data_IF_445000656553
#
_entry.id   IF_445000656553
#
_cell.length_a   1.000
_cell.length_b   1.000
_cell.length_c   1.000
_cell.angle_alpha   90.00
_cell.angle_beta   90.00
_cell.angle_gamma   90.00
#
_symmetry.space_group_name_H-M   'P 1'
#
loop_
_entity.id
_entity.type
_entity.pdbx_description
1 polymer ?
#
# COMPACT_ATOMS: atom_id res chain seq x y z
N UNK A 1 -0.78 -19.82 -13.75
CA UNK A 1 -1.59 -18.69 -14.62
C UNK A 1 -1.31 -19.13 -15.94
N UNK A 2 -2.16 -19.05 -16.44
CA UNK A 2 -2.26 -19.15 -17.96
C UNK A 2 -1.12 -18.97 -18.72
N UNK A 3 -1.05 -17.70 -18.45
CA UNK A 3 0.39 -17.23 -18.84
C UNK A 3 1.72 -17.85 -19.03
N UNK A 4 1.97 -18.37 -17.75
CA UNK A 4 2.74 -19.42 -17.06
C UNK A 4 2.81 -20.31 -18.75
N UNK A 5 1.57 -21.17 -18.69
CA UNK A 5 1.49 -22.50 -19.33
C UNK A 5 2.02 -22.21 -20.77
N UNK A 6 1.91 -20.72 -22.06
CA UNK A 6 1.53 -20.54 -22.63
C UNK A 6 3.18 -20.09 -22.93
N UNK A 7 3.50 -19.71 -21.75
CA UNK A 7 5.25 -19.59 -21.97
C UNK A 7 6.30 -20.47 -22.81
N UNK A 8 7.65 -20.42 -23.61
CA UNK A 8 8.41 -21.18 -23.38
C UNK A 8 9.27 -21.37 -22.15
N UNK A 9 9.69 -22.63 -22.24
CA UNK A 9 10.79 -22.91 -21.23
C UNK A 9 11.78 -21.51 -20.53
N UNK A 10 12.12 -21.17 -21.74
CA UNK A 10 13.13 -20.09 -21.24
C UNK A 10 12.68 -18.42 -21.26
N UNK A 11 11.28 -18.46 -21.71
CA UNK A 11 10.70 -17.38 -21.94
C UNK A 11 10.42 -16.40 -20.86
N UNK A 12 10.72 -14.99 -20.82
CA UNK A 12 10.19 -14.65 -20.02
C UNK A 12 8.85 -13.63 -20.02
N UNK A 13 7.78 -13.41 -19.06
CA UNK A 13 6.58 -13.05 -19.26
C UNK A 13 6.86 -11.58 -18.45
N UNK A 14 6.22 -10.56 -19.05
CA UNK A 14 6.00 -8.76 -18.49
C UNK A 14 4.70 -8.92 -18.68
N UNK A 15 3.95 -8.83 -17.84
CA UNK A 15 2.20 -8.51 -17.45
C UNK A 15 2.29 -7.34 -16.61
N UNK A 16 1.64 -6.14 -17.14
CA UNK A 16 0.95 -5.23 -16.10
C UNK A 16 -0.54 -5.26 -15.45
N UNK A 17 -0.42 -5.08 -14.04
CA UNK A 17 -1.11 -5.81 -13.10
C UNK A 17 -1.46 -4.68 -12.51
N UNK A 18 -3.22 -4.43 -11.74
CA UNK A 18 -3.56 -3.45 -10.59
C UNK A 18 -2.52 -3.89 -9.84
N UNK A 19 -2.05 -2.95 -8.78
CA UNK A 19 -0.49 -2.61 -8.24
C UNK A 19 -1.33 -3.48 -7.05
N UNK A 20 -2.59 -2.56 -6.68
CA UNK A 20 -3.32 -2.75 -5.46
C UNK A 20 -3.23 -4.12 -5.41
N UNK A 21 -4.17 -5.74 -5.94
CA UNK A 21 -4.22 -6.60 -6.12
C UNK A 21 -3.13 -7.72 -5.19
N UNK A 22 -2.20 -7.05 -6.84
CA UNK A 22 -0.11 -7.31 -6.86
C UNK A 22 -0.11 -7.37 -5.48
N UNK A 23 -0.10 -6.48 -4.83
CA UNK A 23 1.36 -6.21 -3.99
C UNK A 23 0.50 -5.81 -2.45
N UNK A 24 -0.56 -4.65 -2.56
CA UNK A 24 -0.88 -3.78 -1.54
C UNK A 24 -2.56 -4.44 -0.39
N UNK A 25 -3.04 -5.56 -1.41
CA UNK A 25 -4.45 -6.22 -0.21
C UNK A 25 -3.45 -6.75 0.19
N UNK A 26 -4.83 -6.92 1.68
CA UNK A 26 -4.26 -7.55 2.44
C UNK A 26 -5.33 -8.55 2.49
N UNK A 27 -6.67 -8.63 1.94
CA UNK A 27 -7.21 -9.89 1.74
C UNK A 27 -6.78 -11.39 1.79
N UNK A 28 -7.12 -12.33 2.67
CA UNK A 28 -6.62 -13.90 2.26
C UNK A 28 -6.70 -14.20 0.80
N UNK A 29 -7.52 -13.99 -0.46
CA UNK A 29 -7.13 -14.47 -1.41
C UNK A 29 -6.54 -13.66 -2.64
N UNK A 30 -5.72 -12.19 -1.85
CA UNK A 30 -4.51 -11.79 -2.51
C UNK A 30 -3.58 -12.27 -1.79
N UNK A 31 -3.67 -12.57 -0.89
CA UNK A 31 -2.21 -13.09 -0.07
C UNK A 31 -1.86 -14.74 -0.64
N UNK A 32 -2.83 -15.55 -1.23
CA UNK A 32 -3.02 -16.89 -1.25
C UNK A 32 -2.85 -16.51 -3.05
N UNK A 33 -3.06 -15.51 -3.43
CA UNK A 33 -2.41 -15.49 -5.08
C UNK A 33 -1.06 -14.83 -5.15
N UNK A 34 -0.92 -14.00 -3.97
CA UNK A 34 0.75 -13.66 -4.42
C UNK A 34 1.51 -14.97 -3.65
N UNK A 35 1.20 -15.48 -3.11
CA UNK A 35 1.87 -16.51 -2.49
C UNK A 35 2.37 -17.74 -3.78
N UNK A 36 1.23 -18.28 -4.01
CA UNK A 36 1.16 -19.20 -5.58
C UNK A 36 1.79 -18.32 -6.86
N UNK A 37 1.87 -17.06 -6.48
CA UNK A 37 2.91 -16.22 -8.06
C UNK A 37 3.66 -16.52 -7.77
N UNK A 38 4.31 -16.27 -6.26
CA UNK A 38 5.99 -16.28 -6.30
C UNK A 38 6.81 -17.40 -5.83
N UNK A 39 5.87 -18.51 -5.72
CA UNK A 39 5.92 -19.79 -5.39
C UNK A 39 6.08 -20.63 -6.66
N UNK A 40 5.25 -20.34 -7.70
CA UNK A 40 5.48 -21.53 -9.11
C UNK A 40 6.09 -20.86 -10.18
N UNK A 41 6.33 -19.22 -9.77
CA UNK A 41 7.30 -18.61 -10.85
C UNK A 41 8.52 -17.85 -10.19
N UNK A 42 9.56 -17.98 -10.96
CA UNK A 42 10.72 -16.75 -10.89
C UNK A 42 10.68 -15.35 -11.00
N UNK A 43 10.01 -14.74 -10.38
CA UNK A 43 9.55 -13.50 -10.02
C UNK A 43 11.13 -12.76 -10.41
N UNK A 44 11.50 -11.81 -11.14
CA UNK A 44 12.82 -11.29 -11.22
C UNK A 44 12.73 -9.46 -11.09
N UNK A 45 11.57 -8.95 -11.00
CA UNK A 45 11.60 -7.97 -11.04
C UNK A 45 10.00 -7.27 -10.82
N UNK A 46 9.88 -6.44 -10.39
CA UNK A 46 8.98 -5.41 -10.12
C UNK A 46 8.74 -4.08 -10.56
N UNK A 47 8.34 -3.55 -11.19
CA UNK A 47 8.29 -2.35 -11.52
C UNK A 47 6.69 -1.43 -10.73
N UNK A 48 7.02 -0.70 -9.87
CA UNK A 48 5.87 -0.26 -9.34
C UNK A 48 5.54 1.08 -9.81
N UNK A 49 4.41 1.19 -10.81
CA UNK A 49 4.18 2.19 -11.38
C UNK A 49 2.96 3.34 -10.86
N UNK A 50 2.32 2.97 -9.30
CA UNK A 50 1.19 3.54 -8.45
C UNK A 50 1.36 5.07 -8.52
N UNK A 51 2.51 5.41 -8.82
CA UNK A 51 2.86 7.29 -8.46
C UNK A 51 2.27 7.67 -10.18
N UNK A 52 2.30 7.09 -11.04
CA UNK A 52 1.99 7.51 -12.47
C UNK A 52 0.63 7.32 -12.52
N UNK A 53 -0.13 6.91 -11.67
CA UNK A 53 -1.71 6.41 -12.04
C UNK A 53 -2.43 7.03 -13.21
N UNK A 54 -2.30 8.72 -12.90
CA UNK A 54 -3.03 9.72 -13.56
C UNK A 54 -2.40 10.02 -15.04
N UNK A 55 -1.14 9.33 -15.03
CA UNK A 55 -0.56 9.49 -16.32
C UNK A 55 -0.86 8.94 -17.16
N UNK A 56 -0.73 7.08 -17.05
CA UNK A 56 -0.49 6.05 -17.72
C UNK A 56 -1.95 5.41 -18.30
N UNK A 57 -2.98 6.19 -18.11
CA UNK A 57 -4.58 5.77 -19.01
C UNK A 57 -5.33 6.51 -18.64
N UNK A 58 -5.90 7.22 -19.45
CA UNK A 58 -6.45 8.34 -19.77
C UNK A 58 -7.85 8.20 -19.24
N UNK A 59 -7.75 7.41 -18.98
CA UNK A 59 -9.91 6.59 -18.10
C UNK A 59 -9.94 5.70 -17.22
N UNK A 60 -8.48 5.31 -16.44
CA UNK A 60 -8.26 4.48 -15.42
C UNK A 60 -7.14 5.16 -14.22
N UNK A 61 -7.88 5.56 -13.69
CA UNK A 61 -7.00 6.16 -12.29
C UNK A 61 -6.31 4.98 -11.12
N UNK A 62 -6.79 3.76 -11.91
CA UNK A 62 -6.02 2.44 -10.71
C UNK A 62 -4.80 2.60 -10.74
N UNK A 63 -3.76 2.06 -9.49
CA UNK A 63 -2.60 2.02 -9.58
C UNK A 63 -2.09 0.66 -9.98
N UNK A 64 -1.36 0.82 -10.82
CA UNK A 64 -0.60 -0.27 -11.71
C UNK A 64 0.68 -0.39 -11.75
N UNK A 65 1.27 -2.22 -11.58
CA UNK A 65 2.72 -2.43 -11.58
C UNK A 65 3.32 -3.39 -12.76
N UNK A 66 4.53 -3.56 -13.22
CA UNK A 66 4.57 -4.68 -14.19
C UNK A 66 5.14 -5.50 -13.29
N UNK A 67 5.15 -6.89 -13.76
CA UNK A 67 5.59 -7.91 -12.70
C UNK A 67 6.59 -8.47 -13.72
N UNK A 68 7.83 -8.99 -13.97
CA UNK A 68 8.87 -9.78 -14.46
C UNK A 68 9.15 -11.13 -14.23
N UNK A 69 8.81 -11.89 -14.85
CA UNK A 69 8.87 -13.49 -14.66
C UNK A 69 9.49 -14.56 -15.50
N UNK A 70 9.57 -15.66 -14.87
CA UNK A 70 10.29 -16.94 -15.59
C UNK A 70 9.00 -18.07 -15.64
N UNK A 71 8.83 -19.07 -15.95
CA UNK A 71 8.27 -20.39 -15.56
C UNK A 71 9.32 -20.68 -14.15
N UNK A 72 8.72 -21.53 -13.08
CA UNK A 72 9.90 -22.04 -12.15
C UNK A 72 10.54 -22.72 -12.98
N UNK A 73 11.45 -23.32 -13.10
CA UNK A 73 12.18 -24.65 -13.52
C UNK A 73 13.26 -24.74 -12.28
N UNK A 74 14.06 -23.93 -11.28
CA UNK A 74 15.34 -23.93 -10.37
C UNK A 74 15.05 -23.43 -9.38
N UNK A 75 15.27 -23.51 -8.37
CA UNK A 75 15.23 -21.96 -7.33
C UNK A 75 16.34 -21.10 -7.85
N UNK A 76 15.91 -19.66 -7.80
CA UNK A 76 16.93 -18.42 -7.99
C UNK A 76 16.53 -17.84 -6.73
N UNK A 77 17.73 -17.70 -6.06
CA UNK A 77 17.69 -17.10 -4.84
C UNK A 77 18.44 -16.21 -4.49
N UNK A 78 18.15 -15.34 -6.07
CA UNK A 78 18.38 -13.73 -6.17
C UNK A 78 17.42 -13.03 -5.87
N UNK A 79 17.67 -12.17 -5.06
CA UNK A 79 16.47 -10.91 -4.40
C UNK A 79 15.64 -10.64 -5.99
N UNK A 80 14.36 -10.06 -5.42
CA UNK A 80 13.88 -9.62 -6.95
C UNK A 80 13.77 -7.99 -6.10
N UNK A 81 14.15 -7.54 -7.66
CA UNK A 81 14.44 -5.90 -8.15
C UNK A 81 13.08 -5.65 -7.91
N UNK A 82 13.28 -4.48 -7.07
CA UNK A 82 11.70 -3.85 -6.82
C UNK A 82 12.06 -2.57 -7.17
N UNK A 83 11.34 -1.81 -8.46
CA UNK A 83 11.86 -0.33 -8.77
C UNK A 83 9.97 0.37 -8.53
N UNK A 84 10.39 1.57 -8.18
CA UNK A 84 9.40 2.53 -7.49
C UNK A 84 9.45 4.19 -8.14
N UNK A 85 9.82 4.33 -9.31
CA UNK A 85 9.94 5.36 -10.21
C UNK A 85 9.44 6.52 -9.19
N UNK A 86 10.20 7.50 -9.16
CA UNK A 86 9.28 9.05 -8.37
C UNK A 86 9.08 10.05 -9.68
N UNK A 87 8.24 10.54 -9.79
CA UNK A 87 7.87 11.71 -10.55
C UNK A 87 8.85 12.89 -10.23
N UNK A 88 9.55 13.24 -11.42
CA UNK A 88 10.30 14.52 -11.33
C UNK A 88 9.66 15.88 -11.29
N UNK A 89 9.04 16.31 -10.57
CA UNK A 89 7.94 17.36 -10.91
C UNK A 89 8.84 18.87 -10.99
N UNK A 90 8.84 18.72 -11.90
CA UNK A 90 9.57 20.03 -13.41
C UNK A 90 8.58 20.68 -13.90
N UNK A 91 8.43 22.19 -13.03
CA UNK A 91 7.22 22.72 -14.09
C UNK A 91 6.72 22.87 -15.63
N UNK A 92 8.10 22.22 -16.58
CA UNK A 92 7.97 22.16 -17.59
C UNK A 92 7.42 20.62 -18.15
N UNK A 93 7.68 19.90 -17.40
CA UNK A 93 7.62 18.49 -17.36
C UNK A 93 7.45 17.10 -16.65
N UNK A 94 5.83 17.56 -16.51
CA UNK A 94 5.17 16.22 -15.44
C UNK A 94 4.84 15.10 -16.16
N UNK A 95 5.33 15.00 -17.20
CA UNK A 95 5.50 13.68 -17.70
C UNK A 95 6.54 12.92 -18.01
N UNK A 96 7.47 13.36 -17.60
CA UNK A 96 9.17 12.53 -17.61
C UNK A 96 8.77 11.34 -16.66
N UNK A 97 8.71 10.34 -17.52
CA UNK A 97 10.02 9.46 -16.77
C UNK A 97 10.69 8.92 -16.42
N UNK A 98 11.50 8.84 -14.91
CA UNK A 98 12.81 8.81 -14.91
C UNK A 98 13.32 7.73 -13.85
N UNK A 99 13.81 6.87 -13.90
CA UNK A 99 14.23 6.01 -12.93
C UNK A 99 16.17 6.13 -12.47
N UNK A 100 15.87 6.72 -11.20
CA UNK A 100 17.08 7.23 -10.38
C UNK A 100 17.36 5.51 -9.73
N UNK A 101 18.72 5.39 -9.10
CA UNK A 101 19.11 4.44 -8.49
C UNK A 101 18.82 4.36 -7.44
N UNK A 102 18.04 5.33 -6.61
CA UNK A 102 17.41 5.71 -5.67
C UNK A 102 15.59 4.70 -5.03
N UNK A 103 15.54 4.80 -7.10
CA UNK A 103 13.85 4.09 -7.03
C UNK A 103 14.28 2.52 -6.88
N UNK A 104 15.23 2.04 -7.05
CA UNK A 104 15.65 0.50 -7.00
C UNK A 104 15.95 -0.13 -5.24
N UNK A 105 15.55 -0.81 -5.54
CA UNK A 105 15.45 -1.72 -3.75
C UNK A 105 15.48 -3.35 -4.69
N UNK A 106 16.19 -4.42 -3.60
CA UNK A 106 16.51 -5.49 -3.70
C UNK A 106 15.88 -6.14 -2.82
N UNK A 107 14.33 -6.57 -2.82
CA UNK A 107 13.60 -7.61 -2.06
C UNK A 107 14.53 -9.06 -1.97
N UNK A 108 14.70 -9.22 -0.62
CA UNK A 108 14.79 -10.91 -0.45
C UNK A 108 13.83 -11.26 -0.42
N UNK A 109 13.97 -12.63 -0.81
CA UNK A 109 13.03 -13.73 -1.06
C UNK A 109 11.82 -14.46 0.17
N UNK A 110 12.82 -14.51 1.52
CA UNK A 110 12.20 -15.36 2.30
C UNK A 110 11.37 -13.70 3.21
N UNK A 111 11.37 -12.60 3.01
CA UNK A 111 10.28 -11.69 3.62
C UNK A 111 9.42 -10.91 2.32
N UNK A 112 8.99 -11.95 1.03
CA UNK A 112 7.83 -11.67 0.29
C UNK A 112 6.82 -11.59 0.53
N UNK A 113 6.65 -12.37 1.31
CA UNK A 113 5.20 -12.83 1.75
C UNK A 113 4.70 -11.73 3.16
N UNK A 114 5.36 -10.83 3.76
CA UNK A 114 4.93 -9.45 4.32
C UNK A 114 4.70 -9.01 3.66
N UNK A 115 3.03 -8.25 3.44
CA UNK A 115 2.97 -7.49 2.29
C UNK A 115 3.14 -6.30 2.97
N UNK A 116 3.70 -5.77 4.10
CA UNK A 116 4.11 -4.29 4.44
C UNK A 116 5.69 -4.02 3.54
N UNK A 117 5.96 -5.17 3.18
CA UNK A 117 7.68 -5.04 2.80
C UNK A 117 7.46 -4.12 1.34
N UNK A 118 6.50 -4.28 0.78
CA UNK A 118 5.98 -3.58 -0.76
C UNK A 118 5.61 -2.10 -0.93
N UNK A 119 5.24 -1.67 0.63
CA UNK A 119 4.62 -0.39 0.82
C UNK A 119 5.94 0.62 1.38
N UNK A 120 6.70 -0.23 2.55
CA UNK A 120 8.07 0.19 2.86
C UNK A 120 9.05 0.15 1.65
N UNK A 121 9.59 -0.63 0.79
CA UNK A 121 10.21 -0.09 0.15
C UNK A 121 9.68 0.75 -1.51
N UNK A 122 8.32 0.77 -1.53
CA UNK A 122 7.60 2.00 -2.23
C UNK A 122 7.81 3.03 -1.67
N UNK A 123 8.45 3.45 -0.69
CA UNK A 123 8.59 5.12 -0.26
C UNK A 123 9.56 5.12 0.62
N UNK A 124 10.38 4.10 0.69
CA UNK A 124 11.90 3.99 1.90
C UNK A 124 12.83 3.87 1.37
N UNK A 125 14.04 3.41 1.81
CA UNK A 125 15.08 3.06 0.91
C UNK A 125 15.88 1.80 1.54
N UNK A 126 16.62 1.04 1.39
CA UNK A 126 17.09 -0.24 1.73
C UNK A 126 17.11 0.05 3.41
N UNK A 127 17.89 1.28 3.50
CA UNK A 127 18.22 1.66 5.14
C UNK A 127 16.65 1.73 6.45
N UNK A 128 15.61 2.21 5.57
CA UNK A 128 14.13 1.82 6.23
C UNK A 128 13.89 0.40 6.08
N UNK A 129 13.86 0.02 5.25
CA UNK A 129 13.87 -1.45 5.90
C UNK A 129 14.28 -2.06 6.61
N UNK A 130 15.71 -2.12 6.63
CA UNK A 130 16.40 -2.49 7.86
C UNK A 130 16.23 -1.97 9.62
N UNK A 131 16.00 -0.88 9.43
CA UNK A 131 15.17 -0.12 10.27
C UNK A 131 14.23 -0.34 10.98
N UNK A 132 13.27 -0.61 10.16
CA UNK A 132 11.70 -1.59 10.69
C UNK A 132 12.00 -2.41 11.12
N UNK A 133 12.71 -3.45 10.50
CA UNK A 133 12.95 -4.85 10.62
C UNK A 133 12.81 -4.93 11.74
N UNK A 134 14.67 -3.98 12.47
CA UNK A 134 15.27 -4.14 13.98
C UNK A 134 13.89 -3.36 15.00
N UNK A 135 13.78 -2.68 14.59
CA UNK A 135 12.04 -1.96 15.64
C UNK A 135 11.36 -3.32 15.66
N UNK A 136 10.59 -3.97 14.55
CA UNK A 136 10.12 -5.00 14.79
C UNK A 136 10.85 -6.21 15.83
N UNK A 137 11.83 -6.55 15.38
CA UNK A 137 12.49 -7.69 16.50
C UNK A 137 12.73 -7.28 17.81
N UNK A 138 12.65 -6.18 18.03
CA UNK A 138 12.86 -5.33 19.40
C UNK A 138 12.09 -5.13 20.17
N UNK A 139 10.35 -4.35 19.82
CA UNK A 139 9.62 -4.10 20.40
C UNK A 139 8.43 -4.93 19.96
N UNK A 140 7.84 -5.18 21.22
CA UNK A 140 6.38 -5.85 20.47
C UNK A 140 5.34 -5.11 19.84
N UNK A 141 4.50 -5.22 18.99
CA UNK A 141 3.36 -4.35 18.15
C UNK A 141 2.59 -3.69 18.76
N UNK A 142 1.98 -2.47 18.73
CA UNK A 142 0.78 -1.50 19.36
C UNK A 142 -0.05 -2.59 19.84
N UNK A 143 -0.52 -3.30 18.79
CA UNK A 143 -1.91 -4.40 18.74
C UNK A 143 -1.54 -5.08 20.19
N UNK A 144 -0.13 -5.43 20.93
CA UNK A 144 -0.29 -6.78 22.34
C UNK A 144 -0.13 -5.45 23.05
N UNK A 145 0.54 -4.54 23.32
CA UNK A 145 0.16 -3.33 24.13
C UNK A 145 -1.35 -2.95 24.23
N UNK A 146 -2.12 -2.61 23.42
CA UNK A 146 -3.53 -2.08 23.46
C UNK A 146 -3.84 -3.57 24.26
N UNK A 147 -3.95 -4.89 23.64
CA UNK A 147 -4.49 -5.94 24.52
C UNK A 147 -4.03 -5.95 25.99
N UNK A 148 -3.00 -5.77 26.00
CA UNK A 148 -2.70 -5.90 27.69
C UNK A 148 -2.41 -5.33 28.93
N UNK A 149 -3.03 -3.87 27.80
CA UNK A 149 -3.53 -2.64 28.61
C UNK A 149 -4.81 -2.29 28.49
N UNK A 150 -6.10 -3.43 28.00
CA UNK A 150 -6.94 -3.48 27.78
C UNK A 150 -7.73 -1.80 27.34
N UNK A 151 -7.11 -1.51 26.48
CA UNK A 151 -7.47 -0.09 25.44
C UNK A 151 -8.30 -0.30 24.38
N UNK A 152 -9.47 0.29 23.93
CA UNK A 152 -10.39 0.53 22.89
C UNK A 152 -10.03 0.88 21.89
N UNK A 153 -9.83 0.64 20.92
CA UNK A 153 -9.33 1.06 18.95
C UNK A 153 -10.75 1.11 18.49
N UNK A 154 -11.10 2.22 17.72
CA UNK A 154 -12.00 2.23 17.07
C UNK A 154 -11.41 3.30 15.57
N UNK A 155 -12.08 3.04 14.54
CA UNK A 155 -11.49 4.02 13.22
C UNK A 155 -12.61 5.31 13.58
N UNK A 156 -13.38 5.86 14.23
CA UNK A 156 -13.84 6.85 14.70
C UNK A 156 -14.90 7.21 13.94
N UNK A 157 -15.35 8.30 13.36
CA UNK A 157 -16.70 8.49 12.82
C UNK A 157 -16.13 8.65 10.70
N UNK A 158 -17.38 7.99 10.29
CA UNK A 158 -17.27 8.03 8.78
C UNK A 158 -18.28 9.00 8.02
N UNK A 159 -18.39 9.78 7.52
CA UNK A 159 -19.89 10.38 7.02
C UNK A 159 -20.07 9.51 5.93
N UNK A 160 -21.23 10.13 5.54
CA UNK A 160 -22.43 9.25 4.61
C UNK A 160 -22.39 7.76 4.49
N UNK A 161 -22.61 6.95 5.88
CA UNK A 161 -23.46 6.09 5.84
C UNK A 161 -24.22 6.10 6.90
N UNK A 162 -25.56 5.54 6.63
CA UNK A 162 -26.75 6.24 7.53
C UNK A 162 -27.19 4.39 8.31
N UNK A 163 -25.98 3.70 7.86
CA UNK A 163 -26.10 2.08 9.03
C UNK A 163 -25.84 1.78 10.45
N UNK A 164 -25.42 2.66 10.88
CA UNK A 164 -25.05 2.74 12.27
C UNK A 164 -24.73 4.19 12.61
N UNK A 165 -26.17 4.92 12.82
CA UNK A 165 -26.12 6.49 13.14
C UNK A 165 -25.39 6.75 14.83
N UNK A 166 -24.72 7.80 15.32
CA UNK A 166 -24.35 7.90 16.18
C UNK A 166 -25.42 8.80 17.29
N UNK A 167 -25.88 8.78 17.97
CA UNK A 167 -27.27 9.58 18.70
C UNK A 167 -26.52 10.25 19.67
N UNK A 168 -25.27 9.59 20.28
CA UNK A 168 -24.62 10.82 21.39
C UNK A 168 -24.04 11.92 21.17
N UNK A 169 -23.67 11.91 19.66
CA UNK A 169 -22.85 12.85 19.40
C UNK A 169 -23.54 14.65 18.64
N UNK A 170 -25.03 14.16 18.67
CA UNK A 170 -25.93 15.11 17.96
C UNK A 170 -25.62 16.59 18.78
N UNK A 171 -25.67 17.39 17.80
CA UNK A 171 -25.39 18.88 18.04
C UNK A 171 -24.11 19.25 18.72
N UNK A 172 -22.69 18.07 18.88
CA UNK A 172 -21.60 18.57 19.46
C UNK A 172 -21.14 19.23 18.12
N UNK A 173 -19.73 20.05 18.92
CA UNK A 173 -19.46 20.59 17.35
C UNK A 173 -17.84 19.63 16.87
N UNK A 174 -18.00 19.66 15.47
CA UNK A 174 -17.26 18.83 14.84
C UNK A 174 -15.67 19.32 14.43
N UNK A 175 -14.45 18.62 14.52
CA UNK A 175 -13.75 19.21 14.25
C UNK A 175 -13.10 18.13 12.62
N UNK A 176 -13.05 18.85 11.57
CA UNK A 176 -12.92 18.30 10.47
C UNK A 176 -11.37 19.07 9.81
N UNK A 177 -10.74 17.96 8.89
CA UNK A 177 -9.71 18.39 8.64
C UNK A 177 -9.28 19.91 8.24
N UNK A 178 -10.29 20.69 7.71
CA UNK A 178 -9.87 21.88 7.62
C UNK A 178 -10.08 23.45 8.75
N UNK A 179 -10.32 22.74 10.11
CA UNK A 179 -10.31 23.08 11.08
C UNK A 179 -9.09 23.07 12.03
N UNK A 180 -8.09 22.69 11.11
CA UNK A 180 -6.80 22.77 11.92
C UNK A 180 -5.98 23.44 11.13
N UNK A 181 -5.15 23.95 12.12
CA UNK A 181 -4.02 25.36 11.49
C UNK A 181 -2.95 24.81 12.42
N UNK A 182 -2.08 25.02 11.71
CA UNK A 182 -0.58 24.79 12.77
C UNK A 182 -0.52 25.54 13.72
N UNK A 183 -0.45 24.03 14.69
CA UNK A 183 -0.38 24.69 16.22
C UNK A 183 -1.54 24.96 16.95
N UNK A 184 -2.85 24.78 15.99
CA UNK A 184 -4.23 24.81 16.82
C UNK A 184 -5.57 24.57 16.21
N UNK A 185 -6.17 24.31 16.63
CA UNK A 185 -7.84 24.05 16.32
C UNK A 185 -9.04 25.14 16.74
N UNK A 186 -8.73 25.75 15.26
CA UNK A 186 -9.95 27.10 15.21
C UNK A 186 -11.49 26.37 15.97
N UNK A 187 -11.70 27.26 16.49
CA UNK A 187 -12.71 26.76 17.76
C UNK A 187 -14.02 27.53 17.04
N UNK A 188 -14.37 28.77 16.42
CA UNK A 188 -14.90 29.90 16.33
C UNK A 188 -15.95 29.31 15.49
N UNK A 189 -15.89 28.41 14.12
CA UNK A 189 -16.35 28.12 13.11
C UNK A 189 -16.65 26.37 13.31
N UNK A 190 -16.77 25.95 14.51
CA UNK A 190 -17.00 24.07 13.92
C UNK A 190 -18.49 24.35 13.61
N UNK A 191 -18.99 23.46 12.93
CA UNK A 191 -19.81 23.04 12.43
C UNK A 191 -20.46 21.84 13.21
N UNK A 192 -21.77 21.72 13.51
CA UNK A 192 -22.48 20.87 14.83
C UNK A 192 -22.42 19.56 13.61
N UNK A 193 -22.44 18.30 14.72
CA UNK A 193 -22.88 16.95 14.26
C UNK A 193 -23.74 17.05 13.80
N UNK A 194 -24.79 16.64 12.59
CA UNK A 194 -25.54 16.28 11.93
C UNK A 194 -25.48 14.88 12.12
N UNK A 195 -26.42 13.84 12.83
CA UNK A 195 -26.12 12.31 12.91
C UNK A 195 -26.56 11.47 11.86
N UNK A 196 -27.31 12.48 11.01
CA UNK A 196 -27.85 11.66 9.37
C UNK A 196 -26.27 11.45 8.49
N UNK A 197 -25.64 12.09 8.47
CA UNK A 197 -24.47 12.52 7.75
C UNK A 197 -23.17 11.22 8.67
N UNK A 198 -23.66 10.83 9.92
CA UNK A 198 -22.41 10.62 10.13
C UNK A 198 -22.39 8.42 10.55
N UNK A 199 -21.81 7.98 10.24
CA UNK A 199 -21.80 6.29 10.35
C UNK A 199 -20.32 6.62 12.05
N UNK A 200 -21.25 6.01 12.90
CA UNK A 200 -19.96 5.57 13.91
C UNK A 200 -19.80 4.49 14.11
N UNK A 201 -18.31 4.51 13.68
CA UNK A 201 -17.38 2.89 13.76
C UNK A 201 -17.01 2.61 14.83
N UNK A 202 -17.59 2.18 15.71
CA UNK A 202 -17.18 1.58 17.22
C UNK A 202 -17.26 0.57 17.28
N UNK A 203 -16.44 -0.81 16.77
CA UNK A 203 -16.07 -1.78 17.21
C UNK A 203 -16.06 -2.41 18.60
#
# INVERSE_FOLDING_TARGET
IKCSELCKQNGIICLLMPSKGLLFNRSDKSRTYRANLFSDNNVLAIINLSVYRKFLFDHASGPAAAIIYTPKKEEINQPIVYCTPKPIYTIEDIRKFSIDPTDICKIPRDIIDDDRIWKIAMWGTPRDLELIGKMQSTYAPMASFIKENHMTTAEGFKRGNKKHQCYDFKGLPLVEAKSFKPYYVSSNELPIVDFDDFECIVK
#
